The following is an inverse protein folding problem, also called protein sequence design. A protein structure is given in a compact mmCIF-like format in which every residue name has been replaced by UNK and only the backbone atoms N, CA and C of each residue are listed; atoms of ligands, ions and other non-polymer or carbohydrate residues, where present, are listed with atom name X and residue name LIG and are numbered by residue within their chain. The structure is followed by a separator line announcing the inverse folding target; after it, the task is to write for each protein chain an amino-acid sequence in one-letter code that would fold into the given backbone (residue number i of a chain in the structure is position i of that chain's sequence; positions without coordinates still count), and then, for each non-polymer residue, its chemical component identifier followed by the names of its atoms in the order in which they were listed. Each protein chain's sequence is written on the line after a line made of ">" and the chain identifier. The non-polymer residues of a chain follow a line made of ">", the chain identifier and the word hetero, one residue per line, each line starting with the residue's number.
data_IF_787995379812
#
_entry.id   IF_787995379812
#
_cell.length_a   1.000
_cell.length_b   1.000
_cell.length_c   1.000
_cell.angle_alpha   90.00
_cell.angle_beta   90.00
_cell.angle_gamma   90.00
#
_symmetry.space_group_name_H-M   'P 1'
#
loop_
_entity.id
_entity.type
_entity.pdbx_description
1 polymer ?
#
# COMPACT_ATOMS: atom_id res chain seq x y z
N UNK A 1 4.82 12.56 -35.57
CA UNK A 1 4.19 12.30 -34.58
C UNK A 1 5.24 12.76 -33.21
N UNK A 2 5.15 13.99 -32.80
CA UNK A 2 5.78 13.81 -31.51
C UNK A 2 5.28 14.07 -30.32
N UNK A 3 5.15 13.82 -29.14
CA UNK A 3 4.86 14.19 -27.65
C UNK A 3 5.82 14.54 -27.14
N UNK A 4 5.75 16.17 -26.87
CA UNK A 4 6.61 16.74 -25.94
C UNK A 4 5.97 18.09 -24.79
N UNK A 5 6.65 18.79 -24.28
CA UNK A 5 6.18 20.10 -23.07
C UNK A 5 6.21 21.87 -24.33
N UNK A 6 7.61 21.31 -25.24
CA UNK A 6 7.93 22.33 -26.22
C UNK A 6 8.05 22.20 -27.92
N UNK A 7 8.14 22.38 -28.54
CA UNK A 7 8.42 22.32 -29.79
C UNK A 7 9.84 21.65 -29.93
N UNK A 8 10.94 21.49 -29.24
CA UNK A 8 11.73 20.73 -29.36
C UNK A 8 11.74 19.16 -29.20
N UNK A 9 12.79 18.57 -30.17
CA UNK A 9 12.65 17.25 -30.14
C UNK A 9 13.80 16.54 -29.51
N UNK A 10 14.28 17.33 -28.44
CA UNK A 10 15.01 16.76 -27.81
C UNK A 10 14.62 16.28 -26.07
N UNK A 11 15.01 14.47 -26.14
CA UNK A 11 14.25 13.94 -24.76
C UNK A 11 12.29 14.13 -24.83
N UNK A 12 12.51 13.72 -26.29
CA UNK A 12 11.23 13.78 -26.42
C UNK A 12 10.84 12.06 -27.22
N UNK A 13 9.42 11.60 -27.30
CA UNK A 13 8.78 10.53 -28.24
C UNK A 13 8.51 10.94 -29.51
N UNK A 14 9.77 11.12 -30.49
CA UNK A 14 9.27 11.84 -31.75
C UNK A 14 9.30 10.64 -32.38
N UNK A 15 8.29 10.31 -33.36
CA UNK A 15 8.41 9.25 -34.07
C UNK A 15 8.08 9.72 -35.52
N UNK A 16 8.58 8.91 -36.78
CA UNK A 16 8.90 9.91 -38.37
C UNK A 16 8.14 8.52 -38.87
N UNK A 17 7.18 8.43 -39.88
CA UNK A 17 7.10 7.28 -40.75
C UNK A 17 7.35 7.79 -42.16
N UNK A 18 8.07 7.12 -42.84
CA UNK A 18 7.91 7.00 -44.26
C UNK A 18 7.16 6.39 -44.98
N UNK A 19 6.01 6.87 -45.63
CA UNK A 19 5.29 5.93 -46.39
C UNK A 19 6.10 5.43 -47.53
N UNK A 20 6.85 5.69 -48.58
CA UNK A 20 7.57 5.19 -49.38
C UNK A 20 7.98 4.00 -49.24
N UNK A 21 9.01 3.92 -48.28
CA UNK A 21 9.58 2.73 -47.23
C UNK A 21 8.83 1.90 -46.46
N UNK A 22 8.10 2.45 -45.82
CA UNK A 22 7.15 1.90 -45.04
C UNK A 22 7.73 1.48 -43.69
N UNK A 23 8.84 2.73 -43.11
CA UNK A 23 9.92 2.77 -41.78
C UNK A 23 8.89 3.76 -40.59
N UNK A 24 9.03 2.92 -39.90
CA UNK A 24 8.83 3.83 -38.52
C UNK A 24 10.20 3.76 -37.94
N UNK A 25 10.34 5.26 -37.65
CA UNK A 25 11.63 5.65 -37.08
C UNK A 25 11.14 6.21 -35.93
N UNK A 26 11.73 6.54 -34.23
CA UNK A 26 12.06 7.01 -33.59
C UNK A 26 13.71 7.41 -33.26
N UNK A 27 13.17 8.74 -32.79
CA UNK A 27 14.36 9.86 -32.35
C UNK A 27 15.16 9.72 -31.31
N UNK A 28 16.65 9.97 -31.15
CA UNK A 28 17.24 9.36 -30.23
C UNK A 28 16.99 10.71 -29.33
N UNK A 29 17.50 10.48 -27.62
CA UNK A 29 17.66 11.24 -26.47
C UNK A 29 18.18 13.07 -27.00
N UNK A 30 18.90 13.05 -27.59
CA UNK A 30 20.19 14.05 -28.04
C UNK A 30 18.99 14.84 -29.57
N UNK A 31 18.58 14.64 -30.42
CA UNK A 31 17.08 15.00 -30.90
C UNK A 31 18.17 14.92 -32.21
N UNK A 32 19.40 14.68 -32.49
CA UNK A 32 20.33 14.51 -33.92
C UNK A 32 20.08 13.71 -34.49
N UNK A 33 19.54 12.50 -34.27
CA UNK A 33 19.83 11.10 -35.05
C UNK A 33 18.90 10.10 -34.60
N UNK A 34 18.67 9.01 -35.15
CA UNK A 34 17.74 7.88 -34.89
C UNK A 34 18.19 6.81 -33.57
N UNK A 35 17.34 6.71 -32.72
CA UNK A 35 17.37 5.39 -31.97
C UNK A 35 17.11 3.91 -32.20
N UNK A 36 16.22 4.10 -33.55
CA UNK A 36 15.74 2.92 -33.78
C UNK A 36 14.65 2.97 -35.32
N UNK A 37 14.66 1.90 -36.23
CA UNK A 37 13.91 1.80 -37.23
C UNK A 37 13.64 0.58 -37.40
N UNK A 38 11.92 0.48 -37.98
CA UNK A 38 11.38 -0.59 -38.29
C UNK A 38 10.24 -0.75 -39.20
N UNK A 39 9.69 -1.73 -39.81
CA UNK A 39 8.80 -1.67 -40.68
C UNK A 39 7.17 -2.13 -39.71
N UNK A 40 6.28 -1.45 -39.40
CA UNK A 40 5.36 -1.83 -38.70
C UNK A 40 4.34 -3.35 -39.32
N UNK A 41 4.03 -4.06 -38.32
CA UNK A 41 3.75 -5.12 -38.43
C UNK A 41 4.81 -6.32 -38.29
N UNK A 42 6.29 -5.92 -38.46
CA UNK A 42 7.18 -7.06 -37.97
C UNK A 42 7.76 -7.24 -36.73
N UNK A 43 8.54 -7.93 -36.07
CA UNK A 43 8.70 -8.61 -35.25
C UNK A 43 9.90 -7.48 -34.78
N UNK A 44 9.62 -6.28 -34.13
CA UNK A 44 10.86 -5.83 -33.64
C UNK A 44 10.02 -4.16 -32.69
N UNK A 45 11.26 -4.23 -31.27
CA UNK A 45 10.97 -3.14 -30.61
C UNK A 45 12.06 -1.86 -30.63
N UNK A 46 11.55 -0.61 -30.87
CA UNK A 46 12.61 0.72 -30.78
C UNK A 46 11.88 1.60 -29.73
N UNK A 47 13.34 1.78 -29.24
CA UNK A 47 12.74 2.54 -27.81
C UNK A 47 14.17 3.74 -27.94
N UNK A 48 13.91 4.74 -26.83
CA UNK A 48 14.97 5.94 -26.28
C UNK A 48 14.64 5.99 -24.72
N UNK A 49 14.89 7.16 -24.43
CA UNK A 49 14.67 7.10 -22.99
C UNK A 49 13.33 7.33 -21.98
N UNK A 50 12.14 8.07 -23.11
CA UNK A 50 11.21 8.33 -22.68
C UNK A 50 9.81 7.32 -23.64
N UNK A 51 10.17 6.38 -24.10
CA UNK A 51 9.09 5.57 -25.14
C UNK A 51 9.84 3.92 -25.43
N UNK A 52 8.56 3.54 -25.80
CA UNK A 52 9.01 2.05 -25.90
C UNK A 52 8.15 1.57 -27.53
N UNK A 53 8.35 1.38 -28.48
CA UNK A 53 7.43 1.59 -29.78
C UNK A 53 7.76 -0.29 -30.00
N UNK A 54 6.32 -0.75 -30.10
CA UNK A 54 6.48 -2.16 -30.76
C UNK A 54 6.02 -1.67 -31.88
N UNK A 55 6.86 -2.67 -32.88
CA UNK A 55 6.76 -1.91 -34.31
C UNK A 55 5.46 -3.28 -34.82
N UNK A 56 5.91 -4.68 -33.90
CA UNK A 56 4.64 -5.43 -34.10
C UNK A 56 3.23 -5.39 -34.18
N UNK A 57 3.24 -4.29 -33.22
CA UNK A 57 1.53 -3.90 -32.86
C UNK A 57 1.36 -2.69 -33.16
N UNK A 58 2.12 -2.42 -34.07
CA UNK A 58 2.19 -1.27 -35.03
C UNK A 58 1.41 -1.45 -36.40
N UNK A 59 0.63 -0.82 -37.03
CA UNK A 59 0.12 -1.22 -38.49
C UNK A 59 0.08 0.46 -39.02
N UNK A 60 -0.25 0.05 -40.63
CA UNK A 60 -0.19 0.80 -41.60
C UNK A 60 -1.45 0.66 -42.72
N UNK A 61 -2.55 1.41 -42.94
CA UNK A 61 -2.76 1.39 -44.07
C UNK A 61 -3.28 2.57 -44.98
N UNK A 62 -3.41 2.28 -46.35
CA UNK A 62 -3.66 3.19 -47.54
C UNK A 62 -5.20 3.13 -48.07
N UNK A 63 -5.37 4.01 -48.07
CA UNK A 63 -6.69 4.74 -48.71
C UNK A 63 -6.31 6.04 -49.55
N UNK A 64 -6.58 6.11 -51.04
CA UNK A 64 -5.71 6.92 -52.13
C UNK A 64 -4.11 7.87 -51.78
N UNK A 65 -4.62 9.10 -51.24
CA UNK A 65 -3.40 9.82 -50.51
C UNK A 65 -3.48 9.66 -49.32
N UNK A 66 -4.36 8.92 -48.77
CA UNK A 66 -4.56 8.96 -46.94
C UNK A 66 -3.33 7.99 -46.63
N UNK A 67 -3.23 8.54 -45.40
CA UNK A 67 -2.41 7.00 -44.64
C UNK A 67 -2.74 6.99 -43.10
N UNK A 68 -3.50 6.44 -43.20
CA UNK A 68 -3.45 5.36 -41.77
C UNK A 68 -2.84 4.77 -40.69
N UNK A 69 -2.06 5.30 -39.85
CA UNK A 69 -1.01 4.96 -39.05
C UNK A 69 -1.33 4.53 -37.90
N UNK A 70 -1.62 3.24 -37.32
CA UNK A 70 -1.67 2.66 -35.66
C UNK A 70 -0.48 2.46 -35.20
N UNK A 71 -0.14 2.91 -34.03
CA UNK A 71 1.51 2.98 -33.40
C UNK A 71 1.41 2.61 -32.14
N UNK A 72 1.61 1.37 -31.79
CA UNK A 72 1.91 0.76 -29.96
C UNK A 72 2.99 1.26 -29.66
N UNK A 73 2.91 2.90 -28.70
CA UNK A 73 3.18 3.08 -27.65
C UNK A 73 3.26 2.99 -26.31
N UNK A 74 4.25 2.50 -26.04
CA UNK A 74 4.56 2.45 -24.44
C UNK A 74 5.13 3.54 -23.58
N UNK A 75 4.65 4.80 -23.39
CA UNK A 75 5.36 5.84 -22.47
C UNK A 75 6.59 5.21 -21.17
N UNK A 76 7.74 5.48 -21.13
CA UNK A 76 8.35 5.11 -19.92
C UNK A 76 8.61 6.07 -18.74
N UNK A 77 8.30 5.81 -17.26
CA UNK A 77 7.89 6.43 -16.38
C UNK A 77 8.70 7.73 -16.57
N UNK A 78 9.88 8.39 -17.34
CA UNK A 78 10.44 9.30 -16.97
C UNK A 78 9.76 10.36 -18.31
N UNK A 79 8.74 9.92 -18.77
CA UNK A 79 7.79 10.62 -19.90
C UNK A 79 6.18 10.77 -19.43
N UNK A 80 5.88 10.79 -18.04
CA UNK A 80 5.12 10.85 -17.49
C UNK A 80 4.78 12.41 -17.34
N UNK A 81 3.70 12.73 -16.79
CA UNK A 81 2.66 14.19 -16.95
C UNK A 81 2.20 14.66 -18.52
N UNK A 82 1.29 15.60 -18.30
CA UNK A 82 0.83 16.05 -19.92
C UNK A 82 1.75 16.70 -20.62
N UNK A 83 1.75 16.32 -22.20
CA UNK A 83 2.40 16.21 -23.14
C UNK A 83 1.75 17.11 -24.56
N UNK A 84 2.06 17.91 -24.82
CA UNK A 84 1.27 18.38 -26.26
C UNK A 84 1.27 17.35 -27.38
N UNK A 85 0.10 16.96 -27.99
CA UNK A 85 1.00 16.07 -29.36
C UNK A 85 1.12 17.08 -30.88
N UNK A 86 1.79 16.47 -31.07
CA UNK A 86 2.66 17.44 -32.57
C UNK A 86 2.22 16.79 -33.41
N UNK A 87 2.07 17.31 -34.78
CA UNK A 87 1.96 16.61 -36.09
C UNK A 87 2.72 18.06 -37.01
N UNK A 88 3.81 17.27 -37.88
CA UNK A 88 4.27 17.57 -38.80
C UNK A 88 4.19 16.81 -40.01
N UNK A 89 4.43 17.42 -41.29
CA UNK A 89 4.95 16.28 -42.64
C UNK A 89 5.96 17.05 -43.54
N UNK A 90 6.83 16.47 -44.09
CA UNK A 90 8.05 16.43 -44.60
C UNK A 90 7.55 16.17 -46.14
N UNK A 91 7.42 17.29 -47.38
CA UNK A 91 7.41 16.79 -48.88
C UNK A 91 8.59 16.23 -49.29
N UNK A 92 8.20 15.41 -50.42
CA UNK A 92 9.80 15.18 -50.92
C UNK A 92 10.42 16.36 -51.81
N UNK A 93 9.54 17.55 -51.91
CA UNK A 93 10.57 18.85 -52.03
C UNK A 93 11.62 18.95 -50.73
N UNK A 94 11.51 18.53 -49.51
CA UNK A 94 11.79 19.26 -48.22
C UNK A 94 10.95 19.95 -47.87
N UNK A 95 9.57 20.60 -47.87
CA UNK A 95 9.21 21.69 -47.31
C UNK A 95 8.28 20.96 -46.21
N UNK A 96 8.46 21.26 -44.94
CA UNK A 96 7.87 21.58 -43.70
C UNK A 96 6.30 21.99 -43.85
N UNK A 97 5.52 21.39 -43.11
CA UNK A 97 3.82 22.05 -42.90
C UNK A 97 4.41 23.26 -41.88
N UNK A 98 5.05 22.69 -40.66
CA UNK A 98 5.29 23.57 -39.59
C UNK A 98 4.73 22.37 -38.83
N UNK A 99 4.69 22.61 -37.25
CA UNK A 99 4.71 21.83 -36.36
C UNK A 99 3.06 21.97 -35.86
N UNK A 100 1.82 21.42 -36.04
CA UNK A 100 0.53 21.99 -36.04
C UNK A 100 0.22 21.18 -34.31
N UNK A 101 -0.65 21.64 -33.57
CA UNK A 101 -1.18 20.87 -32.30
C UNK A 101 -2.05 20.10 -32.37
N UNK A 102 -2.34 19.01 -31.98
CA UNK A 102 -3.21 17.73 -32.31
C UNK A 102 -4.25 17.53 -30.84
N UNK A 103 -3.99 18.53 -29.85
CA UNK A 103 -4.64 18.32 -28.20
C UNK A 103 -3.49 17.85 -27.26
N UNK A 104 -3.78 17.85 -25.97
CA UNK A 104 -2.94 16.84 -25.34
C UNK A 104 -3.18 15.90 -24.38
N UNK A 105 -1.99 14.42 -24.21
CA UNK A 105 -2.11 13.36 -24.05
C UNK A 105 -1.67 13.56 -22.66
N UNK A 106 -2.09 13.21 -21.17
CA UNK A 106 -1.88 13.10 -20.34
C UNK A 106 -0.78 11.18 -20.43
N UNK A 107 -0.08 11.73 -19.95
CA UNK A 107 0.98 10.49 -19.64
C UNK A 107 0.44 10.30 -18.56
N UNK A 108 -0.19 8.88 -18.42
CA UNK A 108 -0.47 8.53 -16.56
C UNK A 108 0.67 7.90 -16.23
N UNK A 109 1.20 8.53 -14.85
CA UNK A 109 2.61 7.60 -14.38
C UNK A 109 1.83 5.98 -14.13
N UNK A 110 2.48 5.25 -14.15
CA UNK A 110 2.48 3.95 -13.49
C UNK A 110 1.89 4.13 -11.95
N UNK A 111 0.68 3.32 -11.87
CA UNK A 111 0.55 3.33 -10.24
C UNK A 111 2.04 3.53 -9.26
N UNK A 112 2.33 4.90 -9.24
CA UNK A 112 3.54 4.92 -8.63
C UNK A 112 3.08 6.03 -7.51
N UNK A 113 1.87 5.50 -6.38
CA UNK A 113 2.15 6.28 -4.69
C UNK A 113 3.30 5.56 -4.29
N UNK A 114 3.69 6.64 -3.39
CA UNK A 114 4.36 5.91 -2.16
C UNK A 114 3.65 5.45 -1.59
N UNK A 115 4.35 3.91 -1.27
CA UNK A 115 3.09 2.77 -0.59
C UNK A 115 3.87 2.70 1.12
N UNK A 116 3.00 2.23 1.56
CA UNK A 116 3.38 1.97 3.08
C UNK A 116 2.62 0.22 3.20
N UNK A 117 3.59 -0.64 3.71
CA UNK A 117 3.10 -2.08 4.20
C UNK A 117 3.58 -2.40 5.65
N UNK A 118 2.59 -2.74 6.52
CA UNK A 118 1.05 -2.57 6.90
C UNK A 118 1.07 -1.19 6.64
N UNK A 119 -0.10 -1.18 6.43
CA UNK A 119 -0.65 0.52 6.52
C UNK A 119 -1.65 0.49 7.82
N UNK A 120 -1.83 -0.74 8.43
CA UNK A 120 -2.63 -0.73 9.73
C UNK A 120 -2.45 -2.08 10.25
N UNK A 121 -2.48 -2.06 11.60
CA UNK A 121 -2.03 -3.42 12.50
C UNK A 121 -2.04 -2.29 14.03
N UNK A 122 -1.75 -3.64 14.86
CA UNK A 122 -1.26 -3.23 16.24
C UNK A 122 -0.14 -4.14 16.90
N UNK A 123 0.95 -3.77 17.81
CA UNK A 123 2.15 -4.27 18.51
C UNK A 123 2.96 -3.36 19.34
N UNK A 124 3.67 -3.73 19.74
CA UNK A 124 4.98 -2.85 20.34
C UNK A 124 5.77 -3.02 19.42
N UNK A 125 6.31 -3.65 17.93
CA UNK A 125 6.91 -3.98 16.77
C UNK A 125 6.60 -4.17 15.93
N UNK A 126 7.04 -3.80 14.54
CA UNK A 126 6.32 -4.17 13.45
C UNK A 126 8.01 -4.10 12.05
N UNK A 127 8.22 -4.70 11.09
CA UNK A 127 8.77 -4.25 10.02
C UNK A 127 7.70 -3.34 9.05
N UNK A 128 8.16 -1.99 8.76
CA UNK A 128 7.10 -0.94 7.91
C UNK A 128 8.19 -1.22 6.89
N UNK A 129 7.44 -1.47 5.49
CA UNK A 129 8.01 -1.17 4.03
C UNK A 129 7.52 -0.12 3.78
N UNK A 130 8.63 0.41 3.32
CA UNK A 130 7.80 2.25 2.66
C UNK A 130 8.95 2.60 1.65
N UNK A 131 7.57 2.12 0.13
CA UNK A 131 8.36 2.49 -1.44
C UNK A 131 8.17 3.61 -1.56
N UNK A 132 9.27 4.61 -2.07
CA UNK A 132 9.15 5.74 -3.01
C UNK A 132 9.85 5.30 -4.03
N UNK A 133 8.53 5.28 -5.68
CA UNK A 133 9.31 6.16 -6.78
C UNK A 133 9.04 6.85 -7.21
N UNK A 134 10.54 7.45 -7.74
CA UNK A 134 10.54 8.73 -8.00
C UNK A 134 10.98 8.35 -9.87
N UNK A 135 9.78 9.67 -10.77
CA UNK A 135 9.38 8.89 -12.23
C UNK A 135 10.91 9.57 -13.11
N UNK A 136 11.64 10.55 -12.27
CA UNK A 136 12.40 11.18 -12.96
C UNK A 136 13.75 10.24 -12.55
N UNK A 137 13.76 9.40 -11.47
CA UNK A 137 15.07 8.48 -10.81
C UNK A 137 14.96 8.88 -9.89
N UNK A 138 15.64 8.39 -8.94
CA UNK A 138 15.71 9.02 -7.58
C UNK A 138 17.19 9.57 -7.38
N UNK A 139 17.74 9.88 -8.31
CA UNK A 139 18.77 10.97 -8.47
C UNK A 139 18.15 12.48 -8.11
N UNK A 140 17.27 12.92 -7.94
CA UNK A 140 16.56 13.77 -7.91
C UNK A 140 15.88 13.94 -5.71
N UNK A 141 16.08 12.56 -5.54
CA UNK A 141 15.38 12.31 -4.02
C UNK A 141 16.59 12.16 -3.24
N UNK A 142 16.32 13.17 -2.21
CA UNK A 142 17.26 13.21 -1.10
C UNK A 142 17.37 12.73 -0.09
N UNK A 143 16.18 12.73 0.04
CA UNK A 143 15.69 11.89 1.67
C UNK A 143 13.81 11.30 1.38
N UNK A 144 13.92 10.49 2.01
CA UNK A 144 12.49 9.83 2.62
C UNK A 144 12.56 9.59 3.85
N UNK A 145 10.87 10.11 4.19
CA UNK A 145 11.11 10.07 5.67
C UNK A 145 9.55 9.25 6.03
N UNK A 146 9.74 8.68 7.02
CA UNK A 146 8.53 8.02 7.65
C UNK A 146 8.28 8.49 9.17
N UNK A 147 7.10 8.37 9.53
CA UNK A 147 6.75 9.00 11.00
C UNK A 147 5.20 8.57 11.49
N UNK A 148 5.76 7.45 12.29
CA UNK A 148 4.24 7.34 13.17
C UNK A 148 4.34 8.67 13.95
N UNK A 149 2.92 9.06 14.70
CA UNK A 149 2.58 10.41 14.87
C UNK A 149 0.93 10.61 15.67
N UNK A 150 0.64 11.29 16.26
CA UNK A 150 -0.81 11.49 16.58
C UNK A 150 -1.25 12.41 15.50
N UNK A 151 -0.67 13.57 14.89
CA UNK A 151 -0.81 14.33 13.74
C UNK A 151 0.55 14.75 12.68
N UNK A 152 0.52 15.50 12.21
CA UNK A 152 2.27 15.60 11.24
C UNK A 152 2.87 16.33 11.93
N UNK A 153 2.44 16.67 13.17
CA UNK A 153 3.43 18.05 14.20
C UNK A 153 4.94 16.67 14.49
N UNK A 154 6.05 17.25 14.10
CA UNK A 154 7.44 16.42 14.21
C UNK A 154 7.99 16.67 15.73
N UNK A 155 7.52 17.13 16.54
CA UNK A 155 7.50 16.93 18.27
C UNK A 155 6.77 15.61 18.84
N UNK A 156 7.49 14.78 19.53
CA UNK A 156 7.31 13.92 20.03
C UNK A 156 6.61 12.75 19.57
N UNK A 157 7.06 12.46 17.93
CA UNK A 157 6.91 11.29 17.16
C UNK A 157 8.12 10.49 16.63
N UNK A 158 7.44 9.11 16.53
CA UNK A 158 8.83 8.21 16.06
C UNK A 158 8.51 8.79 14.48
N UNK A 159 10.09 9.58 14.36
CA UNK A 159 10.36 9.46 12.97
C UNK A 159 11.80 9.03 12.65
N UNK A 160 11.46 8.59 11.36
CA UNK A 160 12.92 8.10 10.74
C UNK A 160 13.06 8.88 9.59
N UNK A 161 14.09 9.24 9.40
CA UNK A 161 14.53 9.83 7.56
C UNK A 161 16.16 8.91 7.09
N UNK A 162 15.70 8.64 5.86
CA UNK A 162 16.33 8.04 5.20
C UNK A 162 17.68 8.73 4.54
N UNK A 163 18.48 9.43 4.44
CA UNK A 163 19.22 10.08 3.44
C UNK A 163 20.02 8.95 2.84
N UNK A 164 19.43 9.26 1.02
CA UNK A 164 19.89 8.63 0.15
C UNK A 164 21.62 8.55 -0.20
N UNK A 165 22.11 9.68 0.08
CA UNK A 165 23.51 10.04 -0.39
C UNK A 165 24.23 9.48 0.50
N UNK A 166 24.14 10.10 2.03
CA UNK A 166 24.89 9.12 3.06
C UNK A 166 24.73 7.20 3.12
N UNK A 167 24.10 6.91 2.61
CA UNK A 167 22.42 5.56 2.93
C UNK A 167 22.92 5.45 4.42
N UNK A 168 22.16 6.44 4.99
CA UNK A 168 21.77 6.39 6.11
C UNK A 168 20.16 6.45 6.89
N UNK A 169 20.08 5.62 8.03
CA UNK A 169 18.79 5.96 8.40
C UNK A 169 18.64 6.72 9.80
N UNK A 170 17.95 7.55 9.89
CA UNK A 170 18.19 8.74 10.82
C UNK A 170 17.06 8.93 11.72
N UNK A 171 17.19 8.23 12.99
CA UNK A 171 16.08 8.49 13.94
C UNK A 171 15.89 10.19 14.82
N UNK A 172 14.80 10.86 14.30
CA UNK A 172 15.06 11.97 15.14
C UNK A 172 14.77 12.07 16.43
N UNK A 173 15.22 13.48 17.39
CA UNK A 173 15.11 13.54 18.61
C UNK A 173 13.48 14.01 19.05
N UNK A 174 13.21 13.67 20.54
CA UNK A 174 12.32 14.07 20.86
C UNK A 174 11.60 15.93 20.41
N UNK A 175 12.15 16.45 19.85
CA UNK A 175 11.70 17.74 19.37
C UNK A 175 11.64 17.58 17.55
N UNK A 176 12.07 16.36 17.03
CA UNK A 176 11.83 16.64 15.80
C UNK A 176 12.76 17.42 14.53
N UNK A 177 13.79 17.84 15.56
CA UNK A 177 14.85 19.13 15.10
C UNK A 177 16.39 18.44 14.36
N UNK A 178 16.61 17.19 15.22
CA UNK A 178 17.91 16.87 14.66
C UNK A 178 17.91 15.40 15.16
N UNK A 179 18.56 14.33 14.06
CA UNK A 179 18.75 12.81 14.14
C UNK A 179 19.12 12.61 15.83
N UNK A 180 19.15 11.74 16.44
CA UNK A 180 19.87 11.08 17.41
C UNK A 180 21.02 10.55 17.17
N UNK A 181 21.19 9.74 16.08
CA UNK A 181 22.46 9.14 15.59
C UNK A 181 22.25 8.80 13.65
N UNK A 182 22.97 8.04 13.17
CA UNK A 182 23.16 8.17 12.05
C UNK A 182 23.26 6.80 11.87
N UNK A 183 22.81 5.22 10.90
CA UNK A 183 23.68 4.29 10.94
C UNK A 183 22.94 3.54 9.40
N UNK A 184 23.65 3.16 8.52
CA UNK A 184 23.76 2.24 7.96
C UNK A 184 22.56 1.14 8.23
N UNK A 185 21.53 1.15 7.22
CA UNK A 185 20.60 -0.28 7.55
C UNK A 185 21.33 -1.31 7.13
N UNK A 186 21.04 -2.79 7.85
CA UNK A 186 22.09 -3.88 7.89
C UNK A 186 23.16 -4.04 8.72
N UNK A 187 24.11 -2.72 9.34
CA UNK A 187 24.73 -2.80 10.45
C UNK A 187 23.76 -2.65 11.98
N UNK A 188 24.86 -3.59 12.39
CA UNK A 188 24.73 -3.50 14.10
C UNK A 188 24.10 -2.54 14.94
N UNK A 189 23.10 -1.97 15.17
CA UNK A 189 22.90 -0.85 16.23
C UNK A 189 21.49 -0.36 16.03
N UNK A 190 21.26 0.41 17.49
CA UNK A 190 19.85 0.64 18.00
C UNK A 190 20.02 2.06 18.14
N UNK A 191 18.80 3.28 17.66
CA UNK A 191 18.65 4.60 17.84
C UNK A 191 17.47 4.49 18.37
N UNK A 192 17.64 5.53 19.54
CA UNK A 192 16.06 5.93 20.24
C UNK A 192 16.04 7.39 20.64
N UNK A 193 14.15 6.91 20.81
CA UNK A 193 13.89 8.61 21.53
C UNK A 193 13.12 8.35 22.69
N UNK A 194 12.00 9.04 22.54
CA UNK A 194 11.05 8.78 23.77
C UNK A 194 10.15 7.78 23.41
N UNK A 195 10.01 7.98 22.29
CA UNK A 195 8.67 7.07 21.30
C UNK A 195 8.76 5.99 21.14
N UNK A 196 10.12 5.67 20.34
CA UNK A 196 10.13 4.25 19.55
C UNK A 196 12.07 3.99 19.89
N UNK A 197 11.98 2.66 19.57
CA UNK A 197 13.11 2.14 18.81
C UNK A 197 13.25 1.95 17.66
N UNK A 198 14.66 2.26 16.54
CA UNK A 198 14.60 2.08 15.63
C UNK A 198 15.70 1.07 15.48
N UNK A 199 15.73 -0.31 15.14
CA UNK A 199 16.91 -1.03 14.67
C UNK A 199 17.44 -0.73 13.70
N UNK A 200 18.98 -0.65 13.17
CA UNK A 200 19.34 -0.75 12.09
C UNK A 200 19.78 -2.09 10.95
N UNK A 201 20.15 -3.11 11.94
CA UNK A 201 20.55 -4.48 12.06
C UNK A 201 19.30 -5.02 11.40
N UNK A 202 18.35 -4.84 11.83
CA UNK A 202 17.11 -5.39 11.39
C UNK A 202 16.67 -4.58 10.16
N UNK A 203 16.76 -3.54 10.20
CA UNK A 203 16.15 -2.63 8.92
C UNK A 203 17.34 -2.78 7.78
N UNK A 204 16.53 -2.96 6.42
CA UNK A 204 17.30 -2.75 5.29
C UNK A 204 16.66 -1.99 4.15
N UNK A 205 17.60 -1.73 3.03
CA UNK A 205 17.58 -0.96 1.96
C UNK A 205 17.65 -1.94 0.73
N UNK A 206 16.44 -1.78 -0.25
CA UNK A 206 17.07 -2.01 -1.69
C UNK A 206 16.57 -1.08 -2.47
N UNK A 207 17.18 -1.28 -3.84
CA UNK A 207 17.12 0.20 -5.03
C UNK A 207 16.89 -0.94 -6.36
N UNK A 208 16.04 -0.61 -7.02
CA UNK A 208 15.78 -0.93 -8.53
C UNK A 208 15.16 -0.07 -9.06
N UNK A 209 16.29 0.33 -10.17
CA UNK A 209 15.86 1.69 -10.68
C UNK A 209 15.48 2.45 -10.43
N UNK A 210 14.42 3.65 -10.63
CA UNK A 210 13.76 4.33 -10.30
C UNK A 210 13.32 4.12 -8.63
N UNK A 211 12.58 2.62 -8.33
CA UNK A 211 12.20 2.72 -7.31
C UNK A 211 13.18 2.40 -5.81
N UNK A 212 12.95 2.62 -4.32
CA UNK A 212 13.49 2.84 -3.41
C UNK A 212 12.46 2.04 -2.35
N UNK A 213 13.04 0.74 -1.88
CA UNK A 213 11.94 0.12 -0.46
C UNK A 213 12.88 -0.20 0.40
N UNK A 214 12.09 0.72 1.72
CA UNK A 214 12.72 0.71 2.72
C UNK A 214 11.97 -0.32 4.13
N UNK A 215 12.82 -1.37 4.80
CA UNK A 215 12.48 -2.04 5.69
C UNK A 215 12.84 -1.48 6.96
N UNK A 216 11.70 -0.71 7.45
CA UNK A 216 12.78 0.00 9.07
C UNK A 216 11.92 -1.03 10.49
N UNK A 217 12.92 -1.62 11.15
CA UNK A 217 12.10 -2.19 12.00
C UNK A 217 12.11 -1.18 13.41
N UNK A 218 10.79 -0.93 13.67
CA UNK A 218 10.36 -0.51 14.38
C UNK A 218 9.83 -1.07 15.90
N UNK A 219 10.57 -0.56 17.43
CA UNK A 219 9.68 -0.89 18.26
C UNK A 219 9.31 0.36 18.94
N UNK A 220 8.06 0.22 19.65
CA UNK A 220 7.18 1.55 20.02
C UNK A 220 7.48 1.64 21.90
N UNK A 221 8.05 2.32 22.20
CA UNK A 221 7.84 2.32 23.73
C UNK A 221 6.37 2.90 24.66
N UNK A 222 6.51 2.13 25.80
CA UNK A 222 4.94 2.67 26.43
C UNK A 222 4.52 3.77 26.24
N UNK A 223 5.35 4.86 26.56
CA UNK A 223 5.22 6.06 26.53
C UNK A 223 4.19 6.35 25.58
N UNK A 224 4.21 6.04 24.41
CA UNK A 224 4.23 6.49 22.83
C UNK A 224 2.96 5.13 22.46
N UNK A 225 2.39 4.58 23.21
CA UNK A 225 1.09 3.58 22.84
C UNK A 225 -0.28 4.44 22.74
N UNK A 226 -1.07 3.56 21.90
CA UNK A 226 -2.65 4.34 21.37
C UNK A 226 -2.45 4.39 19.93
N UNK A 227 -3.42 5.17 19.37
CA UNK A 227 -3.42 5.24 17.96
C UNK A 227 -2.18 5.96 17.12
N UNK A 228 -1.72 6.03 16.12
CA UNK A 228 -0.65 6.91 15.93
C UNK A 228 -1.06 6.55 13.98
N UNK A 229 -1.36 7.90 13.53
CA UNK A 229 -1.30 7.62 12.15
C UNK A 229 0.11 7.67 11.44
N UNK A 230 0.45 6.98 10.32
CA UNK A 230 1.96 6.78 9.34
C UNK A 230 1.62 7.79 8.19
N UNK A 231 2.50 8.55 8.14
CA UNK A 231 2.89 9.22 7.30
C UNK A 231 4.33 9.15 6.89
N UNK A 232 4.16 9.49 5.10
CA UNK A 232 5.25 9.49 4.77
C UNK A 232 5.74 10.91 4.00
N UNK A 233 6.89 11.49 3.52
CA UNK A 233 7.11 12.71 2.60
C UNK A 233 8.67 12.08 2.11
N UNK A 234 8.76 13.22 1.40
CA UNK A 234 10.54 13.33 0.88
C UNK A 234 11.24 14.30 0.42
N UNK A 235 12.10 14.08 -0.03
CA UNK A 235 13.08 15.65 -0.28
C UNK A 235 13.67 15.47 -1.07
N UNK A 236 13.40 16.45 -1.92
CA UNK A 236 14.44 16.58 -3.52
C UNK A 236 15.71 17.20 -3.56
N UNK A 237 16.62 17.14 -4.25
CA UNK A 237 17.87 17.15 -4.33
C UNK A 237 18.21 18.90 -4.09
N UNK A 238 16.81 20.16 -4.29
CA UNK A 238 17.13 21.29 -3.89
C UNK A 238 16.56 21.71 -2.41
N UNK A 239 16.67 20.12 -1.78
CA UNK A 239 16.21 20.18 -0.10
C UNK A 239 14.61 20.84 0.13
N UNK A 240 14.03 20.90 -0.74
CA UNK A 240 12.19 21.27 -1.28
C UNK A 240 11.28 19.32 -0.62
N UNK A 241 10.85 19.72 0.66
CA UNK A 241 9.97 18.85 1.25
C UNK A 241 8.95 18.79 0.61
N UNK A 242 8.20 17.66 0.01
CA UNK A 242 6.73 17.23 -0.11
C UNK A 242 5.92 17.40 0.84
N UNK A 243 4.83 17.91 0.97
CA UNK A 243 3.93 17.56 2.00
C UNK A 243 3.53 16.41 2.49
N UNK A 244 3.40 16.28 3.90
CA UNK A 244 3.00 14.94 4.21
C UNK A 244 2.16 13.99 3.55
N UNK A 245 2.09 12.78 3.47
CA UNK A 245 1.00 12.02 2.93
C UNK A 245 0.78 10.60 4.16
N UNK A 246 -0.54 11.09 4.30
CA UNK A 246 -1.02 9.77 5.22
C UNK A 246 -1.42 8.73 4.32
N UNK A 247 -0.75 7.86 4.82
CA UNK A 247 -0.33 6.07 4.84
C UNK A 247 -1.44 4.82 5.62
N UNK A 248 -1.79 5.43 6.71
CA UNK A 248 -2.42 4.50 7.47
C UNK A 248 -2.56 4.98 8.66
N UNK A 249 -2.51 3.93 9.39
CA UNK A 249 -2.23 4.18 10.76
C UNK A 249 -2.00 2.73 12.01
N UNK A 250 -1.46 2.67 12.85
CA UNK A 250 -0.99 1.47 13.81
C UNK A 250 -1.23 2.18 15.32
N UNK A 251 -1.70 1.18 15.52
CA UNK A 251 -1.80 0.89 17.30
C UNK A 251 -0.29 0.33 18.13
N UNK A 252 0.07 1.55 18.39
CA UNK A 252 1.30 1.17 19.46
C UNK A 252 0.67 0.28 20.57
N UNK A 253 1.34 -0.98 20.46
CA UNK A 253 0.63 -1.57 22.22
C UNK A 253 1.53 -2.30 22.94
N UNK A 254 1.50 -2.68 24.15
CA UNK A 254 2.45 -3.69 24.99
C UNK A 254 2.01 -4.95 23.61
N UNK A 255 3.24 -6.01 23.77
CA UNK A 255 3.19 -7.41 23.43
C UNK A 255 1.83 -8.34 23.61
N UNK A 256 1.46 -7.65 25.62
CA UNK A 256 0.47 -8.10 25.67
C UNK A 256 -0.95 -7.97 25.68
N UNK A 257 -1.39 -6.46 24.70
CA UNK A 257 -2.19 -6.16 24.29
C UNK A 257 -2.90 -6.53 22.54
N UNK A 258 -1.30 -6.65 22.09
CA UNK A 258 -1.91 -7.18 21.08
C UNK A 258 -3.31 -8.40 20.88
N UNK A 259 -4.14 -8.74 20.22
CA UNK A 259 -5.23 -9.72 19.76
C UNK A 259 -4.40 -10.94 19.60
N UNK A 260 -4.88 -12.04 20.30
CA UNK A 260 -4.39 -13.21 20.37
C UNK A 260 -5.29 -14.03 20.24
N UNK A 261 -5.42 -15.55 19.36
CA UNK A 261 -6.48 -16.35 19.71
C UNK A 261 -5.90 -17.64 19.88
N UNK A 262 -6.91 -18.37 20.65
CA UNK A 262 -6.12 -20.32 20.94
C UNK A 262 -7.74 -20.94 20.71
N UNK A 263 -7.35 -21.94 19.85
CA UNK A 263 -6.23 -22.45 19.26
C UNK A 263 -5.85 -21.40 18.14
N UNK A 264 -4.53 -21.47 17.77
CA UNK A 264 -3.86 -20.36 16.61
C UNK A 264 -4.29 -21.02 15.52
N UNK A 265 -4.26 -22.82 15.48
CA UNK A 265 -4.63 -23.10 14.24
C UNK A 265 -5.44 -24.87 14.68
N UNK A 266 -5.82 -25.48 13.80
CA UNK A 266 -6.67 -26.26 13.51
C UNK A 266 -7.46 -26.84 12.79
N UNK A 267 -8.40 -27.90 13.30
CA UNK A 267 -9.31 -28.54 11.86
C UNK A 267 -10.68 -29.09 13.17
N UNK A 268 -11.49 -28.90 12.73
CA UNK A 268 -12.88 -29.24 12.60
C UNK A 268 -14.47 -28.49 13.18
N UNK A 269 -15.57 -28.84 12.62
CA UNK A 269 -16.64 -28.86 12.82
C UNK A 269 -17.04 -27.91 14.01
N UNK A 270 -16.27 -28.35 14.85
CA UNK A 270 -16.84 -27.32 16.16
C UNK A 270 -15.84 -26.94 17.31
N UNK A 271 -15.56 -25.87 17.88
CA UNK A 271 -13.97 -25.62 18.60
C UNK A 271 -14.58 -24.68 19.25
N UNK A 272 -14.19 -24.43 20.50
CA UNK A 272 -13.95 -22.93 21.44
C UNK A 272 -13.00 -22.43 21.67
N UNK A 273 -12.73 -21.07 20.97
CA UNK A 273 -11.80 -20.19 20.56
C UNK A 273 -11.56 -18.84 21.67
N UNK A 274 -10.64 -19.09 22.14
CA UNK A 274 -10.51 -18.10 23.26
C UNK A 274 -9.73 -17.06 22.56
N UNK A 275 -10.26 -15.49 22.51
CA UNK A 275 -9.02 -14.29 22.14
C UNK A 275 -8.98 -13.43 23.37
N UNK A 276 -8.18 -13.03 22.96
CA UNK A 276 -7.51 -12.45 24.55
C UNK A 276 -6.90 -11.12 23.08
N UNK A 277 -7.93 -9.95 24.41
CA UNK A 277 -7.55 -8.61 23.71
C UNK A 277 -7.45 -7.75 24.62
N UNK A 278 -6.65 -6.65 24.56
CA UNK A 278 -6.21 -5.45 25.45
C UNK A 278 -6.77 -4.01 25.00
N UNK A 279 -6.74 -2.98 25.13
CA UNK A 279 -6.86 -1.97 25.31
C UNK A 279 -6.24 -0.71 26.04
N UNK A 280 -5.12 0.08 25.21
CA UNK A 280 -4.20 0.62 25.56
C UNK A 280 -4.54 1.76 26.73
N UNK A 281 -5.91 2.35 26.44
CA UNK A 281 -6.93 3.09 27.33
C UNK A 281 -7.53 2.54 28.20
N UNK A 282 -7.86 1.12 28.62
CA UNK A 282 -8.95 0.32 28.84
C UNK A 282 -10.23 0.18 28.02
N UNK A 283 -10.77 -1.43 29.07
CA UNK A 283 -11.36 -2.24 28.41
C UNK A 283 -12.97 -1.27 28.02
N UNK A 284 -13.36 -0.28 28.64
CA UNK A 284 -14.08 0.88 28.85
C UNK A 284 -14.08 1.62 27.74
N UNK A 285 -12.74 1.92 27.09
CA UNK A 285 -12.54 2.39 25.68
C UNK A 285 -13.01 1.69 24.67
N UNK A 286 -13.11 0.40 24.73
CA UNK A 286 -13.73 -0.32 23.44
C UNK A 286 -15.22 -0.63 23.29
N UNK A 287 -15.78 0.18 22.40
CA UNK A 287 -16.92 -0.38 21.71
C UNK A 287 -17.18 -1.84 21.24
N UNK A 288 -16.57 -2.22 21.04
CA UNK A 288 -16.49 -3.56 20.19
C UNK A 288 -15.15 -4.39 19.64
N UNK A 289 -14.97 -5.67 20.13
CA UNK A 289 -14.42 -6.39 19.33
C UNK A 289 -15.20 -7.50 18.30
N UNK A 290 -14.54 -7.86 16.84
CA UNK A 290 -14.96 -8.25 16.09
C UNK A 290 -13.81 -9.75 15.39
N UNK A 291 -14.03 -10.85 15.98
CA UNK A 291 -14.14 -11.99 15.42
C UNK A 291 -14.62 -12.54 14.33
N UNK A 292 -13.61 -12.74 13.00
CA UNK A 292 -14.09 -13.19 11.99
C UNK A 292 -13.31 -14.35 11.42
N UNK A 293 -14.68 -15.34 11.28
CA UNK A 293 -13.54 -16.22 10.29
C UNK A 293 -14.19 -16.30 9.06
N UNK A 294 -13.30 -16.48 7.97
CA UNK A 294 -13.03 -16.27 6.28
C UNK A 294 -12.17 -16.89 5.60
N UNK A 295 -12.82 -17.31 4.10
CA UNK A 295 -11.86 -17.90 3.41
C UNK A 295 -10.93 -17.11 2.86
N UNK A 296 -11.06 -15.30 2.61
CA UNK A 296 -10.25 -14.14 2.33
C UNK A 296 -11.07 -13.31 3.57
N UNK A 297 -10.29 -11.89 3.31
CA UNK A 297 -10.54 -10.82 3.89
C UNK A 297 -12.20 -9.72 3.60
N UNK A 298 -12.55 -10.55 3.81
CA UNK A 298 -14.24 -10.25 3.53
C UNK A 298 -15.24 -10.64 4.22
N UNK A 299 -16.14 -10.02 4.80
CA UNK A 299 -17.30 -9.91 5.73
C UNK A 299 -18.30 -10.27 5.72
N UNK A 300 -18.48 -10.30 4.22
CA UNK A 300 -19.74 -11.40 3.52
C UNK A 300 -19.19 -12.95 3.53
N UNK A 301 -20.55 -13.58 3.25
CA UNK A 301 -20.54 -15.18 3.44
C UNK A 301 -19.17 -15.64 4.74
N UNK A 302 -19.24 -14.76 5.90
CA UNK A 302 -18.31 -14.96 6.73
C UNK A 302 -18.57 -15.77 8.13
N UNK A 303 -18.12 -16.16 9.45
CA UNK A 303 -18.53 -16.28 9.91
C UNK A 303 -18.10 -15.08 11.28
N UNK A 304 -18.70 -13.35 11.08
CA UNK A 304 -18.85 -12.54 12.11
C UNK A 304 -19.04 -12.06 13.05
N UNK A 305 -18.20 -12.51 13.98
CA UNK A 305 -19.07 -12.16 15.21
C UNK A 305 -18.61 -10.94 15.75
N UNK A 306 -19.73 -9.50 16.51
CA UNK A 306 -19.63 -8.84 17.11
C UNK A 306 -19.54 -8.92 18.72
N UNK A 307 -18.52 -8.67 19.65
CA UNK A 307 -18.77 -8.39 21.11
C UNK A 307 -18.88 -6.92 21.41
N UNK A 308 -20.17 -6.52 22.22
CA UNK A 308 -19.81 -5.06 22.70
C UNK A 308 -19.96 -5.37 24.11
N UNK A 309 -18.27 -5.04 24.65
CA UNK A 309 -18.16 -5.17 26.14
C UNK A 309 -18.92 -4.34 27.20
N UNK A 310 -19.39 -2.89 26.90
CA UNK A 310 -20.51 -2.65 27.29
C UNK A 310 -21.22 -2.96 27.83
N UNK A 311 -22.19 -3.69 26.99
CA UNK A 311 -23.61 -4.00 26.88
C UNK A 311 -23.59 -5.92 27.03
N UNK A 312 -22.83 -6.76 26.98
CA UNK A 312 -22.19 -7.73 27.25
C UNK A 312 -22.99 -8.37 25.86
N UNK A 313 -23.14 -7.69 24.95
CA UNK A 313 -23.68 -8.20 23.63
C UNK A 313 -23.23 -8.88 22.97
N UNK A 314 -23.64 -10.29 22.24
CA UNK A 314 -23.34 -10.80 21.28
C UNK A 314 -24.32 -10.40 19.64
N UNK A 315 -23.32 -10.55 18.58
CA UNK A 315 -24.21 -10.12 17.51
C UNK A 315 -23.56 -11.06 16.45
N UNK A 316 -24.21 -12.12 15.56
CA UNK A 316 -24.02 -12.45 14.27
C UNK A 316 -24.14 -12.09 13.04
N UNK A 317 -23.14 -11.51 12.02
CA UNK A 317 -23.62 -11.12 11.11
C UNK A 317 -24.69 -12.37 10.02
N UNK A 318 -25.25 -11.37 9.39
CA UNK A 318 -26.16 -12.16 8.03
C UNK A 318 -25.19 -12.28 6.91
N UNK A 319 -25.47 -13.80 6.23
CA UNK A 319 -24.63 -13.54 4.88
C UNK A 319 -24.12 -13.08 4.27
N UNK A 320 -25.46 -11.63 3.64
CA UNK A 320 -24.84 -11.00 2.88
C UNK A 320 -24.02 -9.32 3.31
N UNK A 321 -23.85 -9.46 4.98
CA UNK A 321 -23.00 -8.51 5.65
C UNK A 321 -24.10 -7.16 5.40
N UNK A 322 -25.68 -7.81 5.48
CA UNK A 322 -26.41 -6.13 5.02
C UNK A 322 -26.50 -5.92 6.37
N UNK A 323 -26.47 -6.73 7.30
CA UNK A 323 -27.47 -6.87 8.88
C UNK A 323 -27.13 -7.61 9.91
N UNK A 324 -27.66 -7.71 11.12
CA UNK A 324 -27.87 -8.72 11.85
C UNK A 324 -28.07 -9.82 11.62
N UNK A 325 -27.76 -11.03 11.70
CA UNK A 325 -28.88 -12.87 11.49
C UNK A 325 -29.15 -12.42 12.96
N UNK A 326 -28.90 -12.06 14.15
CA UNK A 326 -29.33 -11.86 15.66
C UNK A 326 -28.29 -11.14 16.52
N UNK A 327 -28.93 -11.01 17.66
CA UNK A 327 -28.08 -10.65 18.78
C UNK A 327 -28.68 -11.12 19.72
N UNK A 328 -28.05 -11.33 21.04
CA UNK A 328 -28.40 -11.93 22.74
C UNK A 328 -27.07 -11.51 23.42
N UNK A 329 -27.10 -11.40 24.70
CA UNK A 329 -26.21 -11.28 25.70
C UNK A 329 -25.30 -12.61 25.93
N UNK A 330 -24.39 -12.20 26.34
CA UNK A 330 -23.68 -13.56 27.03
C UNK A 330 -24.30 -14.29 28.31
N UNK A 331 -24.36 -15.52 27.68
CA UNK A 331 -25.54 -16.11 29.40
C UNK A 331 -26.60 -16.63 28.67
N UNK A 332 -27.43 -15.91 27.52
CA UNK A 332 -28.63 -16.35 27.11
C UNK A 332 -28.64 -17.45 26.46
N UNK A 333 -29.74 -18.52 26.37
CA UNK A 333 -29.33 -19.67 25.57
C UNK A 333 -29.92 -19.39 24.40
N UNK A 334 -30.51 -18.08 23.60
CA UNK A 334 -30.24 -17.99 21.97
C UNK A 334 -29.50 -18.18 21.24
N UNK A 335 -30.13 -19.29 20.41
CA UNK A 335 -28.94 -19.38 19.25
C UNK A 335 -28.62 -18.75 18.08
N UNK A 336 -27.12 -17.98 17.58
CA UNK A 336 -27.07 -17.02 17.09
C UNK A 336 -26.87 -17.82 15.83
N UNK A 337 -27.13 -17.90 14.32
CA UNK A 337 -26.19 -18.38 13.51
C UNK A 337 -27.07 -17.81 12.01
N UNK A 338 -25.95 -18.25 11.23
CA UNK A 338 -26.07 -18.00 10.15
C UNK A 338 -25.93 -19.07 8.95
N UNK A 339 -25.32 -18.82 7.64
CA UNK A 339 -25.09 -20.21 6.61
C UNK A 339 -23.66 -20.68 6.78
N UNK A 340 -22.64 -20.00 7.79
CA UNK A 340 -21.51 -20.61 7.90
C UNK A 340 -21.07 -20.69 8.75
N UNK A 341 -22.34 -20.55 10.46
CA UNK A 341 -21.72 -20.91 11.72
C UNK A 341 -22.65 -20.46 12.53
N UNK A 342 -22.96 -21.40 13.96
CA UNK A 342 -23.32 -20.79 14.79
C UNK A 342 -22.57 -20.91 16.08
N UNK A 343 -23.39 -19.81 16.85
CA UNK A 343 -22.96 -20.30 18.43
C UNK A 343 -23.57 -20.57 19.55
N UNK A 344 -23.70 -20.96 20.88
CA UNK A 344 -24.77 -20.54 21.42
C UNK A 344 -24.18 -19.46 22.78
N UNK A 345 -24.82 -18.11 23.09
CA UNK A 345 -24.34 -16.88 23.92
C UNK A 345 -24.23 -17.98 25.09
N UNK A 346 -25.10 -18.96 25.76
CA UNK A 346 -24.90 -19.63 26.85
C UNK A 346 -23.76 -20.46 27.35
N UNK A 347 -23.37 -20.25 26.36
CA UNK A 347 -21.63 -21.25 26.60
C UNK A 347 -20.34 -20.30 26.15
N UNK A 348 -21.03 -19.29 26.19
CA UNK A 348 -19.85 -18.19 26.02
C UNK A 348 -19.35 -17.86 27.17
N UNK A 349 -18.11 -17.55 27.70
CA UNK A 349 -17.58 -16.75 28.65
C UNK A 349 -16.85 -15.61 28.27
N UNK A 350 -16.64 -14.80 29.27
CA UNK A 350 -15.91 -13.82 29.13
C UNK A 350 -15.38 -13.48 30.24
N UNK A 351 -13.70 -12.85 30.53
CA UNK A 351 -13.28 -12.36 31.64
C UNK A 351 -12.70 -11.20 31.51
N UNK A 352 -12.54 -10.04 32.36
CA UNK A 352 -11.48 -8.64 32.29
C UNK A 352 -10.49 -8.90 33.50
N UNK A 353 -9.17 -8.50 32.99
CA UNK A 353 -8.62 -8.63 33.86
C UNK A 353 -7.73 -7.32 33.48
N UNK A 354 -7.76 -6.17 34.63
CA UNK A 354 -6.89 -4.70 34.04
C UNK A 354 -7.44 -4.58 32.86
N UNK A 355 -6.73 -3.94 31.79
CA UNK A 355 -6.92 -3.77 30.77
C UNK A 355 -7.44 -4.52 29.70
N UNK A 356 -7.19 -6.11 30.15
CA UNK A 356 -7.59 -7.10 29.39
C UNK A 356 -8.98 -7.40 29.03
N UNK A 357 -9.71 -8.32 27.85
CA UNK A 357 -10.82 -9.21 27.61
C UNK A 357 -10.06 -10.55 27.39
N UNK A 358 -10.48 -11.81 28.17
CA UNK A 358 -10.42 -12.80 27.46
C UNK A 358 -12.06 -13.40 27.23
N UNK A 359 -12.27 -13.52 25.85
CA UNK A 359 -13.69 -13.78 25.31
C UNK A 359 -13.62 -15.32 24.70
N UNK A 360 -14.12 -16.25 25.34
CA UNK A 360 -14.31 -17.56 24.78
C UNK A 360 -15.43 -18.10 24.13
N UNK A 361 -15.40 -18.37 22.50
CA UNK A 361 -16.65 -18.37 21.86
C UNK A 361 -16.51 -19.89 20.89
N UNK A 362 -17.72 -20.81 22.14
CA UNK A 362 -17.96 -21.89 20.72
C UNK A 362 -18.73 -21.92 19.78
N UNK A 363 -17.80 -22.30 18.44
CA UNK A 363 -18.32 -22.17 17.29
C UNK A 363 -18.34 -23.41 16.78
N UNK A 364 -19.66 -23.35 16.33
CA UNK A 364 -19.76 -24.48 15.31
C UNK A 364 -19.70 -24.28 13.72
N UNK A 365 -19.00 -24.58 12.65
CA UNK A 365 -18.87 -24.19 11.37
C UNK A 365 -20.12 -25.46 11.13
N UNK A 366 -20.99 -24.64 9.92
CA UNK A 366 -21.48 -25.50 8.94
C UNK A 366 -21.30 -26.35 7.90
N UNK A 367 -21.23 -27.41 7.09
CA UNK A 367 -21.02 -27.83 6.38
C UNK A 367 -20.98 -26.82 4.75
N UNK A 368 -21.73 -26.02 4.37
CA UNK A 368 -21.81 -25.10 3.72
C UNK A 368 -20.13 -24.07 3.44
N UNK A 369 -19.77 -23.88 5.02
CA UNK A 369 -18.46 -23.08 5.46
C UNK A 369 -17.19 -23.87 5.17
N UNK A 370 -17.29 -25.60 4.77
CA UNK A 370 -15.91 -26.45 4.56
C UNK A 370 -14.58 -25.65 4.01
N UNK A 371 -13.41 -26.24 3.84
CA UNK A 371 -12.43 -25.75 3.71
C UNK A 371 -11.81 -24.66 4.54
N UNK A 372 -10.21 -24.33 4.15
CA UNK A 372 -9.73 -23.23 4.81
C UNK A 372 -9.50 -22.03 5.56
N UNK A 373 -10.07 -21.59 6.22
CA UNK A 373 -10.45 -19.96 6.92
C UNK A 373 -9.23 -19.64 7.65
N UNK A 374 -9.55 -18.28 7.20
CA UNK A 374 -8.23 -17.03 8.53
C UNK A 374 -9.30 -17.19 9.17
N UNK A 375 -8.35 -17.12 10.32
CA UNK A 375 -9.19 -16.61 11.61
C UNK A 375 -8.76 -14.88 11.44
N UNK A 376 -9.10 -14.02 11.70
CA UNK A 376 -9.33 -12.48 11.38
C UNK A 376 -9.77 -11.94 12.93
N UNK A 377 -9.33 -10.98 12.99
CA UNK A 377 -10.02 -9.72 14.37
C UNK A 377 -9.85 -8.70 14.25
N UNK A 378 -10.68 -7.33 14.64
CA UNK A 378 -10.67 -6.10 14.47
C UNK A 378 -11.42 -5.78 15.94
N UNK A 379 -11.21 -4.52 16.34
CA UNK A 379 -11.55 -4.01 17.32
C UNK A 379 -12.19 -2.25 17.26
N UNK A 380 -12.93 -1.71 17.76
CA UNK A 380 -13.15 -0.71 17.11
C UNK A 380 -13.43 0.03 18.65
N UNK A 381 -12.45 1.30 18.89
CA UNK A 381 -12.83 2.36 20.48
C UNK A 381 -14.15 2.87 20.13
N UNK A 382 -14.39 3.72 21.53
CA UNK A 382 -15.53 4.27 21.53
C UNK A 382 -15.24 5.57 21.09
N UNK A 383 -14.18 6.42 20.73
CA UNK A 383 -13.81 6.91 20.28
C UNK A 383 -14.13 6.85 18.28
N UNK A 384 -14.41 5.71 17.68
CA UNK A 384 -14.82 5.32 16.51
C UNK A 384 -13.54 4.81 15.47
N UNK A 385 -12.21 4.71 16.46
CA UNK A 385 -11.55 4.09 15.87
C UNK A 385 -10.87 2.73 15.37
N UNK A 386 -10.85 2.33 14.45
CA UNK A 386 -10.98 1.12 13.51
C UNK A 386 -9.36 0.60 14.11
N UNK A 387 -8.99 -0.79 14.77
CA UNK A 387 -7.86 -1.25 14.41
C UNK A 387 -7.12 -1.72 13.40
N UNK A 388 -8.30 -1.52 12.05
CA UNK A 388 -7.46 -2.78 11.11
C UNK A 388 -8.08 -3.94 11.31
N UNK A 389 -8.34 -4.59 10.53
CA UNK A 389 -8.61 -6.28 10.44
C UNK A 389 -7.31 -7.11 10.63
N UNK A 390 -6.83 -7.84 10.92
CA UNK A 390 -5.48 -8.34 11.76
C UNK A 390 -5.78 -10.09 11.59
N UNK A 391 -4.84 -10.57 10.70
CA UNK A 391 -4.73 -12.14 11.20
C UNK A 391 -4.22 -13.01 12.45
N UNK A 392 -4.85 -13.59 12.65
CA UNK A 392 -4.48 -14.09 14.00
C UNK A 392 -4.53 -15.60 13.75
N UNK A 393 -5.00 -16.36 13.00
CA UNK A 393 -4.99 -17.89 12.80
C UNK A 393 -5.41 -18.34 11.70
N UNK A 394 -5.10 -19.80 11.50
CA UNK A 394 -6.31 -20.80 10.49
C UNK A 394 -6.66 -21.87 10.76
N UNK A 395 -8.01 -22.16 10.53
CA UNK A 395 -8.66 -23.10 10.66
C UNK A 395 -9.44 -23.76 9.38
N UNK A 396 -8.98 -25.16 9.58
CA UNK A 396 -10.12 -26.16 8.35
C UNK A 396 -11.19 -26.41 8.97
N UNK A 397 -12.23 -26.11 8.20
CA UNK A 397 -13.64 -26.61 8.65
C UNK A 397 -13.80 -27.96 7.54
N UNK A 398 -13.84 -29.31 8.18
CA UNK A 398 -14.10 -30.53 7.33
C UNK A 398 -15.06 -30.45 6.40
#
# INVERSE_FOLDING_TARGET
>A
MFFQTTASAVNGCFLRYEPVANNLLLLNDAGGGWAGTGTPGTSATIQNSQCIVDIGASSRQMSGNTVFLSVAVTFKPAFAGTKTVWTETLTTGWTWSGAANRGSWNVAAPPGGNWLTPAAGMGPAQSFAVLRTDMAGLANTSAVTWMAGVSTATSNACQVRYNLAANTLELLNDAGTAPVASQMPGTPGTQQNSQCTLDAGASSRTQTGSTLVLHLAITFKPAFYGVKNLYLRWMNSASVWSAWESRGAWVAASAAMAPSVVPVSGAGSTQTFTFYYADPNGIAATQAVMPMFAAAAAVANSCYIRYEPATNTLRLLNDAATGWAGSAAVGTSVLLQNTQCSFNPATVTRSFVGNSLALALPVTFKPAFAGSKTTYFESLSTAGVWSGLQVLGTWVVP
#
